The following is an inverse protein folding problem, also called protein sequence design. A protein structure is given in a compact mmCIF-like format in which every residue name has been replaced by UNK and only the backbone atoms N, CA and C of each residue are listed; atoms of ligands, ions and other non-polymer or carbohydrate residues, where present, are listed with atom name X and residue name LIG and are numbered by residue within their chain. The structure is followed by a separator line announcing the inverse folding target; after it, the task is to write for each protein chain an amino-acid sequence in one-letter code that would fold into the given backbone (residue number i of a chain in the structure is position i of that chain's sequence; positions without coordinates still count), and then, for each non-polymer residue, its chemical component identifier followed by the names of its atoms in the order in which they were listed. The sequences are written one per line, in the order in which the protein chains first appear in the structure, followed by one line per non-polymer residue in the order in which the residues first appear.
data_IF_162990114425
#
_entry.id   IF_162990114425
#
_cell.length_a   1.000
_cell.length_b   1.000
_cell.length_c   1.000
_cell.angle_alpha   90.00
_cell.angle_beta   90.00
_cell.angle_gamma   90.00
#
_symmetry.space_group_name_H-M   'P 1'
#
loop_
_entity.id
_entity.type
_entity.pdbx_description
1 polymer ?
#
# COMPACT_ATOMS: atom_id res chain seq x y z
N UNK A 1 -25.81 19.10 26.53
CA UNK A 1 -24.09 19.73 26.83
C UNK A 1 -23.97 19.45 27.62
N UNK A 2 -22.74 18.62 27.69
CA UNK A 2 -22.27 17.55 28.95
C UNK A 2 -20.58 16.90 28.43
N UNK A 3 -19.98 17.86 28.61
CA UNK A 3 -18.25 17.05 29.06
C UNK A 3 -17.47 15.90 27.67
N UNK A 4 -17.36 17.01 26.68
CA UNK A 4 -16.58 16.39 25.95
C UNK A 4 -15.05 16.22 27.15
N UNK A 5 -14.81 15.38 27.62
CA UNK A 5 -13.84 15.15 28.54
C UNK A 5 -13.03 13.72 27.41
N UNK A 6 -11.84 14.20 26.64
CA UNK A 6 -10.90 14.02 26.55
C UNK A 6 -10.70 12.31 26.47
N UNK A 7 -10.94 11.47 25.68
CA UNK A 7 -10.04 10.44 24.90
C UNK A 7 -8.56 10.28 24.89
N UNK A 8 -8.26 10.74 26.42
CA UNK A 8 -6.31 11.00 26.19
C UNK A 8 -6.12 9.18 26.02
N UNK A 9 -6.04 8.67 25.02
CA UNK A 9 -4.99 7.06 24.58
C UNK A 9 -4.12 8.03 23.63
N UNK A 10 -2.94 8.70 24.51
CA UNK A 10 -1.89 8.58 23.58
C UNK A 10 -1.35 6.69 24.09
N UNK A 11 -1.49 6.25 22.75
CA UNK A 11 -0.64 4.64 23.04
C UNK A 11 0.78 5.40 22.34
N UNK A 12 1.58 4.08 22.33
CA UNK A 12 3.07 3.83 21.78
C UNK A 12 2.62 4.21 20.42
N UNK A 13 1.70 3.37 19.38
CA UNK A 13 1.52 3.41 17.99
C UNK A 13 1.06 5.03 17.51
N UNK A 14 0.40 5.67 18.36
CA UNK A 14 0.31 7.09 18.07
C UNK A 14 1.07 7.80 17.95
N UNK A 15 2.29 8.02 19.03
CA UNK A 15 3.09 8.44 19.38
C UNK A 15 4.31 8.19 18.32
N UNK A 16 4.22 7.23 17.65
CA UNK A 16 4.81 6.55 16.21
C UNK A 16 4.50 7.36 15.20
N UNK A 17 2.82 7.12 14.97
CA UNK A 17 2.52 7.81 13.76
C UNK A 17 2.96 9.43 13.88
N UNK A 18 2.49 10.36 14.89
CA UNK A 18 3.00 11.64 15.25
C UNK A 18 4.64 11.59 14.69
N UNK A 19 5.97 11.08 15.80
CA UNK A 19 7.04 11.09 15.41
C UNK A 19 7.23 11.05 13.75
N UNK A 20 6.28 10.08 13.03
CA UNK A 20 6.19 10.07 11.11
C UNK A 20 6.29 11.39 10.90
N UNK A 21 5.31 12.52 11.40
CA UNK A 21 4.64 13.73 10.76
C UNK A 21 5.65 14.29 10.98
N UNK A 22 6.35 14.62 12.18
CA UNK A 22 7.24 15.13 12.12
C UNK A 22 8.67 14.96 11.46
N UNK A 23 8.81 13.77 11.07
CA UNK A 23 9.95 13.57 10.03
C UNK A 23 9.35 14.46 8.89
N UNK A 24 8.47 14.37 8.20
CA UNK A 24 8.35 15.62 6.97
C UNK A 24 9.01 16.59 6.64
N UNK A 25 9.22 17.45 7.53
CA UNK A 25 9.76 18.59 7.61
C UNK A 25 11.79 18.48 7.62
N UNK A 26 11.59 17.08 8.37
CA UNK A 26 13.05 17.04 8.31
C UNK A 26 13.72 15.97 6.62
N UNK A 27 12.88 15.50 6.24
CA UNK A 27 12.93 15.18 4.52
C UNK A 27 12.74 16.17 3.50
N UNK A 28 12.01 17.38 4.42
CA UNK A 28 12.44 18.39 3.12
C UNK A 28 13.34 19.04 3.46
N UNK A 29 14.04 19.30 4.74
CA UNK A 29 15.38 19.83 4.57
C UNK A 29 16.13 19.37 4.11
N UNK A 30 16.50 17.96 4.60
CA UNK A 30 17.48 17.30 3.48
C UNK A 30 17.42 16.70 1.92
N UNK A 31 16.03 17.08 1.33
CA UNK A 31 16.21 17.11 -0.10
C UNK A 31 16.38 18.64 -0.47
N UNK A 32 15.93 19.84 0.27
CA UNK A 32 16.00 20.99 -0.07
C UNK A 32 18.01 21.48 -0.07
N UNK A 33 18.31 20.60 0.94
CA UNK A 33 19.98 21.41 1.36
C UNK A 33 20.90 20.24 0.40
N UNK A 34 20.25 19.25 -0.66
CA UNK A 34 20.75 18.28 -1.86
C UNK A 34 21.71 17.04 -1.04
N UNK A 35 21.02 16.88 -0.02
CA UNK A 35 21.76 15.35 1.05
C UNK A 35 20.94 14.09 0.56
N UNK A 36 20.93 13.62 -0.47
CA UNK A 36 19.82 12.21 -0.77
C UNK A 36 20.43 11.46 0.40
N UNK A 37 21.56 10.95 0.26
CA UNK A 37 21.76 10.04 1.32
C UNK A 37 20.92 10.09 2.82
N UNK A 38 21.21 11.59 3.32
CA UNK A 38 20.50 11.26 4.83
C UNK A 38 19.23 11.27 4.21
N UNK A 39 18.52 11.61 3.23
CA UNK A 39 17.05 11.94 3.16
C UNK A 39 16.21 9.84 2.61
N UNK A 40 17.24 9.32 2.17
CA UNK A 40 17.12 7.98 2.03
C UNK A 40 17.02 7.22 3.09
N UNK A 41 18.01 7.38 4.36
CA UNK A 41 18.25 6.56 5.87
C UNK A 41 16.89 7.47 6.64
N UNK A 42 16.66 8.47 6.30
CA UNK A 42 15.55 9.05 7.42
C UNK A 42 14.17 8.39 6.47
N UNK A 43 14.27 8.16 5.38
CA UNK A 43 13.02 7.91 4.34
C UNK A 43 12.40 6.29 5.13
N UNK A 44 13.91 5.56 4.87
CA UNK A 44 13.48 3.94 5.21
C UNK A 44 13.36 4.05 6.77
N UNK A 45 14.17 4.76 7.54
CA UNK A 45 13.43 5.06 8.95
C UNK A 45 12.13 5.20 9.45
N UNK A 46 11.79 6.20 8.82
CA UNK A 46 9.99 6.30 9.13
C UNK A 46 9.19 5.00 8.09
N UNK A 47 9.74 4.67 7.28
CA UNK A 47 8.43 3.46 6.76
C UNK A 47 8.72 2.25 7.55
N UNK A 48 10.36 1.85 8.23
CA UNK A 48 10.25 0.88 9.00
C UNK A 48 9.28 1.27 10.45
N UNK A 49 9.35 1.97 10.90
CA UNK A 49 9.02 2.39 11.62
C UNK A 49 7.03 2.67 12.07
N UNK A 50 6.28 2.77 10.66
CA UNK A 50 5.04 2.19 10.35
C UNK A 50 4.74 0.61 10.35
N UNK A 51 5.57 -0.16 9.81
CA UNK A 51 5.21 -1.94 9.92
C UNK A 51 5.64 -1.64 11.18
N UNK A 52 6.43 -1.18 11.87
CA UNK A 52 6.44 -1.38 13.42
C UNK A 52 5.33 -1.64 14.76
N UNK A 53 4.68 -0.32 14.22
CA UNK A 53 3.47 0.58 14.58
C UNK A 53 2.72 -0.35 14.51
N UNK A 54 2.02 -0.81 13.20
CA UNK A 54 1.12 -1.42 12.79
C UNK A 54 1.00 -2.80 13.12
N UNK A 55 2.27 -3.79 13.35
CA UNK A 55 2.78 -4.91 14.25
C UNK A 55 2.62 -4.79 15.69
N UNK A 56 2.77 -4.03 16.55
CA UNK A 56 2.52 -3.78 17.68
C UNK A 56 1.00 -3.39 17.94
N UNK A 57 0.53 -2.44 17.57
CA UNK A 57 -0.98 -2.45 18.17
C UNK A 57 -2.18 -3.35 17.87
N UNK A 58 -1.50 -4.28 16.88
CA UNK A 58 -2.20 -6.12 16.61
C UNK A 58 -1.78 -6.51 17.22
N UNK A 59 -0.51 -6.95 18.06
CA UNK A 59 0.02 -7.39 19.37
C UNK A 59 -0.87 -6.99 20.36
N UNK A 60 -0.56 -5.51 20.91
CA UNK A 60 -1.21 -4.55 22.05
C UNK A 60 -2.95 -4.89 22.25
N UNK A 61 -3.30 -5.24 20.88
CA UNK A 61 -5.01 -5.01 20.85
C UNK A 61 -5.03 -2.91 21.38
N UNK A 62 -4.00 -2.87 20.83
CA UNK A 62 -4.08 -1.05 20.86
C UNK A 62 -4.72 -0.13 19.77
N UNK A 63 -5.78 -0.63 19.01
CA UNK A 63 -6.27 -0.31 18.05
C UNK A 63 -7.46 0.89 18.44
N UNK A 64 -6.97 1.74 18.01
CA UNK A 64 -8.22 3.37 18.58
C UNK A 64 -8.28 4.16 17.29
N UNK A 65 -9.58 4.49 17.41
CA UNK A 65 -9.97 5.16 16.54
C UNK A 65 -9.20 6.44 15.97
N UNK A 66 -9.07 7.28 16.78
CA UNK A 66 -8.15 8.29 16.78
C UNK A 66 -6.96 7.79 16.34
N UNK A 67 -6.16 6.87 16.83
CA UNK A 67 -4.56 6.32 15.82
C UNK A 67 -5.12 5.96 14.83
N UNK A 68 -5.66 5.38 13.69
CA UNK A 68 -6.20 4.99 13.14
C UNK A 68 -6.59 5.91 12.10
N UNK A 69 -6.85 7.13 12.15
CA UNK A 69 -6.95 8.42 11.84
C UNK A 69 -5.48 8.43 11.50
N UNK A 70 -4.78 9.05 13.08
CA UNK A 70 -3.85 9.72 12.78
C UNK A 70 -2.63 8.80 11.43
N UNK A 71 -2.87 7.49 11.67
CA UNK A 71 -2.19 6.70 10.89
C UNK A 71 -2.54 7.12 9.25
N UNK A 72 -3.88 7.20 9.23
CA UNK A 72 -3.83 7.69 7.80
C UNK A 72 -3.64 9.10 6.76
N UNK A 73 -3.90 10.21 7.90
CA UNK A 73 -2.93 11.17 7.73
C UNK A 73 -1.21 11.41 7.68
N UNK A 74 -0.75 10.47 8.57
CA UNK A 74 0.84 10.39 8.89
C UNK A 74 1.05 10.14 7.16
N UNK A 75 0.23 8.38 6.72
CA UNK A 75 0.61 7.98 5.33
C UNK A 75 0.43 8.81 4.60
N UNK A 76 -0.65 9.70 3.98
CA UNK A 76 -0.79 10.67 3.07
C UNK A 76 0.28 12.08 3.27
N UNK A 77 0.98 12.47 4.26
CA UNK A 77 1.83 13.27 4.70
C UNK A 77 3.31 12.82 3.81
N UNK A 78 3.86 11.39 4.50
CA UNK A 78 5.00 11.04 4.16
C UNK A 78 4.77 10.42 2.38
N UNK A 79 3.73 9.91 1.89
CA UNK A 79 3.66 9.75 0.29
C UNK A 79 3.53 10.74 -0.50
N UNK A 80 3.44 11.89 0.20
CA UNK A 80 2.75 13.10 -0.71
C UNK A 80 4.46 14.15 -0.37
N UNK A 81 5.31 14.17 0.36
CA UNK A 81 6.97 14.23 1.37
C UNK A 81 7.67 13.70 0.57
N UNK A 82 7.47 12.26 0.36
CA UNK A 82 8.20 11.73 -0.77
C UNK A 82 8.16 12.04 -2.38
N UNK A 83 7.42 11.99 -2.87
CA UNK A 83 6.66 12.40 -4.18
C UNK A 83 7.30 13.69 -4.38
N UNK A 84 7.45 14.68 -3.92
CA UNK A 84 7.87 16.51 -3.47
C UNK A 84 9.16 16.19 -3.47
N UNK A 85 9.51 15.67 -2.55
CA UNK A 85 11.05 15.62 -2.49
C UNK A 85 12.13 15.00 -3.42
N UNK A 86 11.03 13.76 -4.32
CA UNK A 86 11.88 12.58 -4.97
C UNK A 86 11.77 13.48 -6.51
N UNK A 87 10.92 14.39 -6.65
CA UNK A 87 10.78 15.61 -7.79
C UNK A 87 12.33 16.28 -7.58
N UNK A 88 12.62 17.27 -6.19
CA UNK A 88 13.15 17.96 -6.05
C UNK A 88 15.19 17.47 -6.17
N UNK A 89 14.99 16.20 -5.42
CA UNK A 89 16.08 15.70 -5.63
C UNK A 89 16.99 14.92 -7.00
N UNK A 90 15.74 14.44 -7.79
CA UNK A 90 16.01 13.73 -8.68
C UNK A 90 15.12 13.81 -9.78
N UNK A 91 14.55 14.99 -10.06
CA UNK A 91 13.75 15.41 -11.57
C UNK A 91 14.32 14.64 -13.05
N UNK A 92 15.77 13.91 -12.98
CA UNK A 92 16.61 13.58 -14.37
C UNK A 92 15.96 12.00 -14.29
N UNK A 93 15.99 11.33 -13.14
CA UNK A 93 15.45 9.51 -13.14
C UNK A 93 14.29 10.08 -13.10
N UNK A 94 13.14 10.49 -12.65
CA UNK A 94 11.69 10.90 -12.23
C UNK A 94 11.49 10.54 -13.93
N UNK A 95 11.79 12.06 -14.66
CA UNK A 95 11.33 12.02 -15.85
C UNK A 95 12.23 10.57 -17.03
N UNK A 96 13.23 10.60 -16.70
CA UNK A 96 13.69 9.23 -17.69
C UNK A 96 12.66 7.70 -17.58
N UNK A 97 12.41 7.75 -15.97
CA UNK A 97 11.47 6.32 -15.96
C UNK A 97 9.96 6.75 -15.68
N UNK A 98 9.76 8.42 -16.17
CA UNK A 98 7.96 8.61 -16.05
C UNK A 98 7.20 7.02 -16.49
N UNK A 99 7.71 6.51 -17.04
CA UNK A 99 6.88 5.27 -17.72
C UNK A 99 6.50 4.62 -17.08
N UNK A 100 7.32 4.04 -16.43
CA UNK A 100 7.30 2.42 -15.29
C UNK A 100 6.80 3.75 -13.78
N UNK A 101 6.86 4.64 -13.89
CA UNK A 101 6.34 5.28 -12.61
C UNK A 101 4.67 5.29 -12.40
N UNK A 102 4.40 5.15 -13.81
CA UNK A 102 2.93 5.67 -14.32
C UNK A 102 2.16 3.81 -14.12
N UNK A 103 3.34 3.23 -14.70
CA UNK A 103 2.29 1.68 -14.68
C UNK A 103 2.37 1.35 -12.84
N UNK A 104 3.76 1.89 -12.40
CA UNK A 104 3.18 1.33 -10.85
C UNK A 104 1.81 1.70 -10.11
N UNK A 105 1.68 3.21 -10.66
CA UNK A 105 0.63 3.63 -9.93
C UNK A 105 -0.84 3.45 -10.32
N UNK A 106 -0.82 2.92 -11.92
CA UNK A 106 -2.24 2.35 -12.34
C UNK A 106 -2.19 1.04 -11.80
N UNK A 107 -0.98 0.28 -11.30
CA UNK A 107 -1.35 -0.73 -10.72
C UNK A 107 -1.65 -1.14 -9.41
N UNK A 108 -1.65 -0.32 -8.78
CA UNK A 108 -2.28 0.19 -7.52
C UNK A 108 -3.77 0.92 -7.56
N UNK A 109 -3.74 1.55 -8.67
CA UNK A 109 -5.15 2.70 -8.64
C UNK A 109 -6.20 2.07 -9.41
N UNK A 110 -6.02 1.42 -10.79
CA UNK A 110 -6.66 0.32 -11.31
C UNK A 110 -7.67 -0.54 -10.46
N UNK A 111 -7.07 -1.65 -9.80
CA UNK A 111 -7.82 -2.82 -9.57
C UNK A 111 -8.85 -1.83 -8.42
N UNK A 112 -8.39 -0.92 -7.56
CA UNK A 112 -9.12 -0.68 -6.30
C UNK A 112 -10.42 0.40 -7.05
N UNK A 113 -10.05 1.07 -8.48
CA UNK A 113 -11.98 1.70 -9.03
C UNK A 113 -12.24 0.61 -9.83
N UNK A 114 -11.95 -0.80 -10.19
CA UNK A 114 -12.70 -1.05 -10.23
C UNK A 114 -13.29 -2.47 -9.33
N UNK A 115 -12.56 -2.33 -8.23
CA UNK A 115 -13.71 -3.26 -7.22
C UNK A 115 -14.77 -2.24 -6.77
N UNK A 116 -14.22 -0.45 -6.61
CA UNK A 116 -15.35 0.10 -6.53
C UNK A 116 -16.39 0.51 -7.24
N UNK A 117 -16.15 -0.02 -8.25
CA UNK A 117 -17.26 0.28 -9.48
C UNK A 117 -17.86 -0.90 -9.76
N UNK A 118 -17.72 -2.01 -9.34
CA UNK A 118 -18.41 -3.34 -9.02
C UNK A 118 -18.99 -3.69 -7.95
N UNK A 119 -18.27 -3.68 -6.66
CA UNK A 119 -18.62 -3.83 -5.39
C UNK A 119 -19.65 -2.59 -4.82
N UNK A 120 -18.72 -1.26 -5.19
CA UNK A 120 -19.51 0.03 -4.87
C UNK A 120 -19.14 0.46 -3.43
N UNK A 121 -17.62 -1.10 -2.72
CA UNK A 121 -16.77 -0.93 -1.71
C UNK A 121 -15.46 -0.88 -2.34
N UNK A 122 -14.45 -0.55 -1.40
CA UNK A 122 -13.09 -0.60 -1.64
C UNK A 122 -13.12 -2.15 -0.89
N UNK A 123 -12.02 -2.70 -1.84
CA UNK A 123 -11.85 -4.01 -1.98
C UNK A 123 -10.23 -4.67 -2.05
N UNK A 124 -9.32 -4.59 -1.36
CA UNK A 124 -7.94 -4.85 -1.70
C UNK A 124 -7.99 -5.91 -1.15
N UNK A 125 -7.56 -7.25 -2.34
CA UNK A 125 -6.68 -7.95 -2.45
C UNK A 125 -5.88 -8.60 -2.09
N UNK A 126 -5.61 -8.44 -0.54
CA UNK A 126 -4.28 -9.11 0.26
C UNK A 126 -3.11 -10.00 -0.89
N UNK A 127 -3.31 -10.29 -2.09
CA UNK A 127 -2.95 -11.88 -2.59
C UNK A 127 -1.09 -11.45 -2.51
N UNK A 128 -1.18 -12.94 -2.33
CA UNK A 128 1.02 -12.84 -1.94
C UNK A 128 1.39 -12.14 -3.08
N UNK A 129 0.66 -11.89 -4.12
CA UNK A 129 1.59 -11.60 -5.67
C UNK A 129 1.56 -9.81 -5.16
N UNK A 130 0.68 -9.25 -4.39
CA UNK A 130 0.61 -7.37 -4.04
C UNK A 130 1.59 -7.67 -3.58
N UNK A 131 1.71 -8.41 -2.42
CA UNK A 131 2.82 -8.00 -0.87
C UNK A 131 4.18 -8.41 -1.52
N UNK A 132 4.34 -9.62 -2.39
CA UNK A 132 5.55 -9.65 -3.01
C UNK A 132 6.27 -8.54 -4.22
N UNK A 133 5.29 -7.77 -5.08
CA UNK A 133 5.09 -6.75 -5.78
C UNK A 133 6.36 -5.47 -5.13
N UNK A 134 5.27 -5.19 -4.13
CA UNK A 134 5.27 -4.64 -2.82
C UNK A 134 6.93 -4.12 -2.03
N UNK A 135 7.54 -5.48 -1.85
CA UNK A 135 8.72 -5.65 -1.30
C UNK A 135 9.45 -5.09 -2.58
N UNK A 136 9.70 -6.21 -3.78
CA UNK A 136 10.70 -5.86 -4.69
C UNK A 136 10.72 -4.41 -5.15
N UNK A 137 9.65 -3.75 -5.24
CA UNK A 137 9.45 -2.55 -5.54
C UNK A 137 10.35 -1.13 -4.51
N UNK A 138 10.09 -1.57 -3.08
CA UNK A 138 10.31 -0.65 -2.16
C UNK A 138 12.16 -1.19 -2.46
N UNK A 139 13.09 -2.46 -2.55
CA UNK A 139 14.15 -2.22 -2.65
C UNK A 139 15.21 -1.73 -4.08
N UNK A 140 13.84 -2.33 -5.31
CA UNK A 140 14.24 -1.66 -6.37
C UNK A 140 14.21 0.25 -6.23
N UNK A 141 13.13 0.98 -5.42
CA UNK A 141 13.30 2.68 -5.35
C UNK A 141 14.84 3.34 -4.63
N UNK A 142 15.35 2.16 -3.41
CA UNK A 142 16.29 2.53 -2.86
C UNK A 142 17.65 1.69 -3.96
N UNK A 143 17.54 1.22 -5.01
CA UNK A 143 18.58 0.94 -5.97
C UNK A 143 18.41 2.18 -6.56
N UNK A 144 17.55 2.24 -7.42
CA UNK A 144 17.19 3.55 -8.05
C UNK A 144 17.66 4.99 -7.42
N UNK A 145 17.51 5.44 -6.09
CA UNK A 145 17.81 6.49 -5.99
C UNK A 145 18.93 6.77 -5.44
N UNK A 146 19.56 5.76 -5.11
CA UNK A 146 20.87 5.62 -4.57
C UNK A 146 22.11 5.38 -6.19
N UNK A 147 21.49 5.58 -7.43
CA UNK A 147 22.10 5.49 -8.64
C UNK A 147 22.82 4.06 -8.68
N UNK A 148 22.40 3.23 -8.14
CA UNK A 148 23.62 2.11 -7.77
C UNK A 148 22.95 1.31 -9.63
N UNK A 149 21.69 0.65 -9.58
CA UNK A 149 21.23 0.17 -10.56
C UNK A 149 19.46 0.75 -11.01
N UNK A 150 19.37 0.23 -11.67
CA UNK A 150 18.09 1.30 -12.69
C UNK A 150 17.15 -0.18 -13.06
N UNK A 151 17.66 -0.83 -13.86
CA UNK A 151 17.07 -2.00 -14.23
C UNK A 151 15.34 -2.60 -13.45
N UNK A 152 16.36 -3.07 -11.88
CA UNK A 152 15.64 -3.59 -11.20
C UNK A 152 14.00 -2.95 -10.40
N UNK A 153 14.05 -1.66 -10.93
CA UNK A 153 12.85 -0.43 -11.05
C UNK A 153 11.87 -1.20 -12.20
N UNK A 154 12.62 -1.00 -13.33
CA UNK A 154 11.79 -1.64 -14.16
C UNK A 154 11.11 -3.05 -14.51
N UNK A 155 12.05 -3.78 -13.56
CA UNK A 155 10.83 -5.23 -13.36
C UNK A 155 10.47 -5.28 -12.49
N UNK A 156 10.15 -4.45 -11.10
CA UNK A 156 9.16 -4.43 -10.62
C UNK A 156 8.28 -3.30 -10.29
N UNK A 157 8.02 -2.57 -11.42
CA UNK A 157 7.35 -2.15 -12.27
C UNK A 157 6.59 -3.50 -13.28
N UNK A 158 6.68 -3.89 -13.86
CA UNK A 158 6.01 -5.45 -14.53
C UNK A 158 6.20 -6.36 -13.84
N UNK A 159 6.19 -6.58 -12.83
CA UNK A 159 5.78 -7.27 -11.45
C UNK A 159 4.52 -6.78 -10.69
N UNK A 160 4.28 -5.61 -10.35
CA UNK A 160 3.00 -4.42 -10.21
C UNK A 160 1.94 -5.14 -11.06
N UNK A 161 2.67 -4.58 -12.25
CA UNK A 161 1.34 -4.86 -13.55
C UNK A 161 0.75 -5.89 -13.65
N UNK A 162 1.93 -7.28 -13.37
CA UNK A 162 0.96 -8.62 -13.13
C UNK A 162 0.38 -8.50 -11.81
N UNK A 163 0.76 -8.30 -11.05
CA UNK A 163 0.06 -8.26 -9.69
C UNK A 163 -1.32 -7.80 -9.34
N UNK A 164 -1.59 -6.56 -10.54
CA UNK A 164 -2.77 -5.72 -10.98
C UNK A 164 -3.53 -6.41 -11.89
N UNK A 165 -3.27 -7.12 -12.89
CA UNK A 165 -3.75 -8.22 -13.71
C UNK A 165 -4.45 -9.02 -12.56
N UNK A 166 -3.76 -9.69 -11.98
CA UNK A 166 -4.29 -10.59 -11.24
C UNK A 166 -5.42 -10.08 -10.07
N UNK A 167 -5.26 -9.47 -9.46
CA UNK A 167 -6.24 -8.37 -8.48
C UNK A 167 -7.68 -8.43 -9.78
N UNK A 168 -7.38 -7.79 -10.84
CA UNK A 168 -8.73 -7.69 -12.06
C UNK A 168 -9.25 -9.03 -12.40
N UNK A 169 -8.62 -9.69 -12.54
CA UNK A 169 -9.43 -10.76 -12.50
C UNK A 169 -10.21 -11.41 -11.50
N UNK A 170 -9.51 -11.88 -10.37
CA UNK A 170 -10.03 -11.90 -9.38
C UNK A 170 -11.67 -11.28 -9.16
N UNK A 171 -11.00 -9.86 -9.48
CA UNK A 171 -12.48 -8.63 -9.49
C UNK A 171 -13.65 -9.47 -9.73
N UNK A 172 -13.03 -9.61 -11.50
CA UNK A 172 -14.25 -9.78 -12.29
C UNK A 172 -14.70 -11.42 -12.54
N UNK A 173 -14.24 -12.31 -11.77
CA UNK A 173 -14.32 -14.62 -11.57
C UNK A 173 -15.28 -13.87 -10.67
N UNK A 174 -15.36 -13.10 -9.17
CA UNK A 174 -16.09 -13.75 -8.28
C UNK A 174 -17.11 -12.36 -8.26
N UNK A 175 -18.51 -12.90 -7.86
CA UNK A 175 -19.35 -12.68 -8.20
C UNK A 175 -20.41 -11.54 -6.99
N UNK A 176 -19.50 -11.74 -5.47
CA UNK A 176 -19.97 -11.27 -4.99
C UNK A 176 -18.87 -11.13 -3.65
N UNK A 177 -18.14 -10.11 -3.28
CA UNK A 177 -17.38 -9.98 -2.33
C UNK A 177 -17.56 -10.46 -1.20
N UNK A 178 -16.14 -11.66 -1.16
CA UNK A 178 -15.76 -12.67 -0.39
C UNK A 178 -14.67 -12.18 0.41
N UNK A 179 -14.38 -12.24 1.74
CA UNK A 179 -13.19 -11.36 2.04
C UNK A 179 -12.43 -11.51 2.80
N UNK A 180 -11.71 -13.04 2.08
CA UNK A 180 -10.71 -14.02 2.39
C UNK A 180 -10.04 -14.65 1.44
N UNK A 181 -9.84 -14.17 -0.09
CA UNK A 181 -9.77 -14.52 -1.26
C UNK A 181 -7.74 -14.63 -1.61
N UNK A 182 -6.95 -15.83 -1.23
CA UNK A 182 -5.57 -15.32 -1.10
C UNK A 182 -4.98 -15.50 -2.82
N UNK A 183 -5.21 -15.86 -3.39
CA UNK A 183 -5.23 -16.73 -4.67
C UNK A 183 -6.29 -16.74 -5.45
N UNK A 184 -6.27 -16.56 -7.19
CA UNK A 184 -6.62 -16.91 -8.24
C UNK A 184 -7.83 -18.24 -7.99
N UNK A 185 -6.44 -19.10 -7.51
CA UNK A 185 -6.60 -20.58 -7.60
C UNK A 185 -8.04 -20.86 -6.79
N UNK A 186 -8.54 -20.11 -5.24
CA UNK A 186 -9.02 -19.73 -4.17
C UNK A 186 -10.32 -19.78 -5.03
N UNK A 187 -10.32 -18.40 -5.92
CA UNK A 187 -11.32 -18.14 -6.56
C UNK A 187 -12.38 -18.77 -7.34
N UNK A 188 -11.27 -19.79 -8.43
CA UNK A 188 -11.61 -20.40 -8.93
C UNK A 188 -12.02 -21.99 -8.11
N UNK A 189 -12.25 -22.19 -7.55
CA UNK A 189 -12.68 -23.34 -6.55
C UNK A 189 -13.74 -23.12 -6.05
N UNK A 190 -13.89 -21.88 -5.40
CA UNK A 190 -15.00 -21.23 -4.91
C UNK A 190 -16.05 -21.59 -6.00
N UNK A 191 -16.16 -21.01 -7.12
CA UNK A 191 -17.08 -20.71 -8.59
C UNK A 191 -17.31 -22.17 -8.64
N UNK A 192 -16.51 -23.13 -8.78
CA UNK A 192 -16.39 -24.50 -9.20
C UNK A 192 -17.54 -25.20 -7.75
N UNK A 193 -17.52 -25.23 -6.70
CA UNK A 193 -18.47 -25.41 -6.06
C UNK A 193 -19.65 -25.02 -5.55
N UNK A 194 -19.70 -23.96 -5.93
CA UNK A 194 -21.14 -22.84 -5.66
C UNK A 194 -21.61 -23.20 -6.94
N UNK A 195 -21.17 -23.57 -8.10
CA UNK A 195 -21.52 -24.29 -9.34
C UNK A 195 -22.30 -25.84 -8.98
N UNK A 196 -21.68 -26.48 -8.37
CA UNK A 196 -21.70 -27.71 -8.23
C UNK A 196 -23.02 -28.09 -7.25
N UNK A 197 -23.08 -27.12 -6.41
CA UNK A 197 -23.75 -27.09 -5.57
C UNK A 197 -25.34 -26.97 -5.78
N UNK A 198 -25.50 -25.93 -6.60
CA UNK A 198 -26.78 -25.37 -6.82
C UNK A 198 -27.15 -26.44 -8.35
N UNK A 199 -26.37 -27.27 -8.75
CA UNK A 199 -26.48 -28.27 -10.13
C UNK A 199 -27.49 -29.50 -9.39
N UNK A 200 -26.79 -29.49 -7.85
CA UNK A 200 -27.50 -31.22 -6.80
C UNK A 200 -28.72 -30.58 -6.44
N UNK A 201 -29.11 -29.17 -6.21
CA UNK A 201 -30.12 -28.57 -5.63
C UNK A 201 -31.62 -28.74 -6.89
N UNK A 202 -30.76 -28.41 -7.98
CA UNK A 202 -31.71 -28.92 -9.19
C UNK A 202 -32.48 -30.15 -9.56
N UNK A 203 -31.40 -31.05 -9.59
CA UNK A 203 -31.34 -32.32 -9.57
C UNK A 203 -32.67 -33.68 -8.74
N UNK A 204 -32.68 -32.62 -7.41
CA UNK A 204 -33.59 -33.24 -6.60
C UNK A 204 -35.04 -32.47 -6.87
N UNK A 205 -35.03 -31.65 -7.38
CA UNK A 205 -36.96 -31.01 -7.51
C UNK A 205 -37.25 -32.09 -8.83
#
# INVERSE_FOLDING_TARGET
MNNDIESRTINIPNLISLIRILTAPALFYFALTQQPNWFIGLLLFAVFTDVLDGFLARILQQTTSLGSRLDSWGDFIIYSTMAICAWILWPDILVREKFYFIIIVLSFTLPVCISLIKFHSISSYHTWSVKLAVAITVISYVLLFTGLLDWPFRIAALFCLYAAIEEIAITILIPEKIVDIRTVWQALKYKKDQSLTNNQEQSEK
#
